data_IF_063017878942
#
_entry.id   IF_063017878942
#
_cell.length_a   1.000
_cell.length_b   1.000
_cell.length_c   1.000
_cell.angle_alpha   90.00
_cell.angle_beta   90.00
_cell.angle_gamma   90.00
#
_symmetry.space_group_name_H-M   'P 1'
#
loop_
_entity.id
_entity.type
_entity.pdbx_description
1 polymer ?
#
# COMPACT_ATOMS: atom_id res chain seq x y z
N UNK A 1 11.02 -3.36 -1.46
CA UNK A 1 10.10 -4.57 -1.30
C UNK A 1 9.20 -4.74 -2.59
N UNK A 2 8.67 -5.75 -2.76
CA UNK A 2 7.78 -6.19 -3.87
C UNK A 2 6.17 -5.98 -3.49
N UNK A 3 5.77 -5.14 -4.36
CA UNK A 3 4.29 -5.07 -4.61
C UNK A 3 3.38 -5.07 -5.73
N UNK A 4 2.67 -5.29 -5.55
CA UNK A 4 1.11 -5.16 -6.36
C UNK A 4 0.85 -3.86 -7.08
N UNK A 5 1.62 -3.04 -8.51
CA UNK A 5 1.40 -1.67 -8.72
C UNK A 5 0.73 -1.54 -9.85
N UNK A 6 -0.37 -0.29 -9.83
CA UNK A 6 -1.30 -0.20 -11.45
C UNK A 6 -0.69 0.79 -11.28
N UNK A 7 -0.22 1.05 -12.77
CA UNK A 7 0.21 2.41 -13.47
C UNK A 7 -0.58 3.53 -14.10
N UNK A 8 -2.10 2.80 -14.64
CA UNK A 8 -2.91 2.90 -15.42
C UNK A 8 -4.00 2.56 -14.72
N UNK A 9 -5.24 3.30 -14.64
CA UNK A 9 -6.45 2.36 -14.43
C UNK A 9 -7.07 1.73 -15.42
N UNK A 10 -7.67 0.42 -15.19
CA UNK A 10 -8.26 -0.83 -15.29
C UNK A 10 -7.66 -1.44 -16.27
N UNK A 11 -5.64 -1.54 -16.38
CA UNK A 11 -5.13 -2.10 -17.09
C UNK A 11 -3.99 -3.01 -15.95
N UNK A 12 -4.55 -4.17 -16.44
CA UNK A 12 -3.66 -5.58 -15.42
C UNK A 12 -2.12 -5.02 -14.74
N UNK A 13 -2.38 -5.12 -13.27
CA UNK A 13 -1.54 -4.79 -12.38
C UNK A 13 -0.02 -5.28 -12.71
N UNK A 14 1.01 -5.07 -12.04
CA UNK A 14 2.24 -5.52 -11.96
C UNK A 14 2.99 -6.05 -11.18
N UNK A 15 3.79 -7.18 -10.69
CA UNK A 15 4.42 -6.71 -9.73
C UNK A 15 5.52 -6.60 -9.50
N UNK A 16 6.26 -5.48 -8.62
CA UNK A 16 7.27 -4.98 -8.74
C UNK A 16 8.31 -4.52 -7.91
N UNK A 17 9.32 -4.31 -7.66
CA UNK A 17 10.05 -4.02 -6.50
C UNK A 17 10.14 -2.50 -6.71
N UNK A 18 9.52 -1.79 -5.37
CA UNK A 18 9.84 -0.45 -4.42
C UNK A 18 10.85 -0.40 -3.80
N UNK A 19 11.30 0.45 -3.72
CA UNK A 19 12.13 1.01 -2.52
C UNK A 19 11.03 0.39 -1.02
N UNK A 20 11.84 0.30 -0.31
CA UNK A 20 11.73 0.17 1.50
C UNK A 20 11.19 1.16 1.73
N UNK A 21 9.78 1.24 2.13
CA UNK A 21 9.36 2.56 3.14
C UNK A 21 10.59 2.74 4.47
N UNK A 22 10.49 3.74 5.07
CA UNK A 22 10.73 4.71 5.94
C UNK A 22 9.60 4.96 7.33
N UNK A 23 9.87 5.22 8.08
CA UNK A 23 8.73 5.50 8.79
C UNK A 23 8.40 7.00 9.02
N UNK A 24 7.97 7.86 8.58
CA UNK A 24 7.28 9.28 9.13
C UNK A 24 7.81 9.52 10.46
N UNK A 25 8.31 10.55 11.26
CA UNK A 25 8.23 10.97 12.47
C UNK A 25 6.81 10.13 13.63
N UNK A 26 5.94 10.24 12.79
CA UNK A 26 4.55 9.80 13.48
C UNK A 26 4.04 8.63 12.90
N UNK A 27 4.77 7.75 12.02
CA UNK A 27 4.70 6.43 11.32
C UNK A 27 5.23 5.21 11.82
N UNK A 28 4.30 4.40 11.17
CA UNK A 28 5.13 2.94 11.40
C UNK A 28 5.22 2.38 10.18
N UNK A 29 6.47 1.25 9.70
CA UNK A 29 6.50 0.32 8.99
C UNK A 29 6.24 -0.59 9.29
N UNK A 30 5.08 -1.50 8.51
CA UNK A 30 4.64 -2.77 8.36
C UNK A 30 5.05 -3.54 7.71
N UNK A 31 6.10 -4.74 8.12
CA UNK A 31 5.91 -5.85 7.27
C UNK A 31 4.89 -6.76 6.68
N UNK A 32 3.93 -6.44 5.99
CA UNK A 32 2.80 -6.83 5.67
C UNK A 32 2.40 -8.70 5.21
N UNK A 33 2.13 -9.43 6.29
CA UNK A 33 2.57 -10.81 6.19
C UNK A 33 1.19 -11.12 5.21
N UNK A 34 -0.26 -10.58 5.25
CA UNK A 34 -1.34 -11.08 4.42
C UNK A 34 -1.96 -9.97 4.26
N UNK A 35 -3.17 -9.50 3.31
CA UNK A 35 -4.06 -8.65 2.87
C UNK A 35 -4.79 -8.97 2.11
N UNK A 36 -6.31 -8.61 2.50
CA UNK A 36 -7.52 -8.66 2.29
C UNK A 36 -7.79 -8.14 0.93
N UNK A 37 -8.49 -8.73 -0.61
CA UNK A 37 -8.85 -7.82 -1.43
C UNK A 37 -10.03 -7.86 -1.52
N UNK A 38 -10.67 -6.49 -0.93
CA UNK A 38 -11.81 -5.88 -1.69
C UNK A 38 -12.55 -5.35 -2.69
N UNK A 39 -13.89 -5.21 -2.57
CA UNK A 39 -14.56 -4.60 -3.80
C UNK A 39 -14.28 -3.44 -4.05
N UNK A 40 -13.54 -2.30 -2.77
CA UNK A 40 -13.27 -1.03 -3.27
C UNK A 40 -11.44 -0.79 -3.51
N UNK A 41 -10.49 -1.94 -3.75
CA UNK A 41 -9.66 -2.42 -4.42
C UNK A 41 -9.58 -2.21 -5.45
N UNK A 42 -11.22 -2.69 -6.26
CA UNK A 42 -11.60 -2.91 -7.50
C UNK A 42 -12.16 -1.21 -7.78
N UNK A 43 -12.78 -0.85 -7.33
CA UNK A 43 -13.28 0.29 -7.61
C UNK A 43 -12.22 1.51 -7.79
N UNK A 44 -11.04 1.66 -6.80
CA UNK A 44 -10.03 2.55 -6.83
C UNK A 44 -8.83 2.43 -8.46
N UNK A 45 -8.79 0.58 -8.40
CA UNK A 45 -8.12 0.26 -9.74
C UNK A 45 -8.63 0.56 -11.16
N UNK A 46 -10.26 0.69 -11.14
CA UNK A 46 -10.57 1.45 -12.27
C UNK A 46 -10.59 2.90 -12.00
N UNK A 47 -10.00 3.55 -11.48
CA UNK A 47 -10.13 4.80 -11.50
C UNK A 47 -11.45 5.76 -11.27
N UNK A 48 -12.41 4.63 -10.25
CA UNK A 48 -13.79 5.37 -9.66
C UNK A 48 -13.48 6.66 -8.31
N UNK A 49 -12.20 6.48 -7.86
CA UNK A 49 -11.84 6.97 -6.44
C UNK A 49 -11.21 8.08 -6.91
N UNK A 50 -10.73 9.21 -6.84
CA UNK A 50 -10.35 10.64 -6.69
C UNK A 50 -10.03 11.24 -6.10
N UNK A 51 -9.20 10.27 -4.65
CA UNK A 51 -8.45 10.36 -4.18
C UNK A 51 -7.24 9.18 -4.62
N UNK A 52 -7.11 8.83 -5.75
CA UNK A 52 -5.79 7.82 -6.21
C UNK A 52 -5.01 8.62 -7.31
N UNK A 53 -3.55 8.37 -6.47
CA UNK A 53 -2.51 8.89 -7.41
C UNK A 53 -1.81 7.78 -7.75
N UNK A 54 -1.56 7.86 -9.28
CA UNK A 54 -0.97 6.63 -9.53
C UNK A 54 0.78 6.87 -10.45
N UNK A 55 1.59 6.46 -10.23
CA UNK A 55 1.16 4.45 -9.78
C UNK A 55 1.13 4.05 -8.52
N UNK A 56 -0.02 3.17 -8.16
CA UNK A 56 -0.73 2.98 -6.93
C UNK A 56 -0.39 1.82 -6.43
N UNK A 57 -0.19 1.74 -5.12
CA UNK A 57 -0.05 -0.11 -4.27
C UNK A 57 -2.10 0.15 -3.58
N UNK A 58 -2.32 -0.47 -3.64
CA UNK A 58 -3.57 -1.04 -3.10
C UNK A 58 -3.37 -1.91 -2.06
N UNK A 59 -4.54 -2.19 -1.44
CA UNK A 59 -4.67 -2.92 -0.23
C UNK A 59 -4.80 -1.79 1.37
N UNK A 60 -6.20 -2.06 1.62
CA UNK A 60 -6.48 -1.78 2.92
C UNK A 60 -6.95 -1.99 4.04
N UNK A 61 -7.10 -3.37 3.80
CA UNK A 61 -7.53 -4.85 5.09
C UNK A 61 -6.05 -5.21 4.81
N UNK A 62 -5.13 -4.70 5.72
CA UNK A 62 -3.94 -5.89 5.94
C UNK A 62 -3.41 -6.05 7.81
N UNK A 63 -2.52 -7.17 7.51
CA UNK A 63 -2.11 -7.39 8.57
C UNK A 63 -0.63 -7.72 8.65
N UNK A 64 0.27 -8.07 9.75
CA UNK A 64 1.48 -8.20 9.51
C UNK A 64 2.21 -7.15 11.16
N UNK A 65 3.60 -7.26 10.77
CA UNK A 65 4.61 -7.03 12.58
C UNK A 65 4.71 -5.62 11.85
N UNK A 66 4.88 -5.05 12.84
CA UNK A 66 5.88 -3.74 13.10
C UNK A 66 7.19 -3.30 12.88
N UNK A 67 7.84 -3.35 12.02
CA UNK A 67 9.43 -3.61 12.08
C UNK A 67 9.93 -2.36 12.16
N UNK A 68 9.75 -1.12 11.86
CA UNK A 68 10.70 0.33 12.49
C UNK A 68 9.15 1.17 12.58
N UNK A 69 9.58 2.14 13.78
CA UNK A 69 8.63 3.15 13.84
C UNK A 69 8.83 4.47 14.12
N UNK A 70 8.65 5.43 13.96
CA UNK A 70 9.18 6.94 14.08
C UNK A 70 9.65 7.42 15.08
N UNK A 71 10.19 8.92 15.53
CA UNK A 71 10.28 9.12 16.76
C UNK A 71 9.47 9.55 17.35
N UNK A 72 8.16 9.50 17.16
CA UNK A 72 6.69 10.55 17.59
C UNK A 72 6.05 8.99 18.51
N UNK A 73 6.62 8.17 17.59
CA UNK A 73 5.46 6.97 17.99
C UNK A 73 5.90 6.14 19.54
N UNK A 74 4.60 6.15 20.47
CA UNK A 74 5.18 5.26 21.82
C UNK A 74 4.31 4.48 22.06
N UNK A 75 4.21 3.59 22.79
CA UNK A 75 3.76 2.46 22.59
C UNK A 75 3.04 1.54 24.37
#
# INVERSE_FOLDING_TARGET
>A
MKAVVFEKFGETPTIQTVPDPKPAPDGVVIRVEATGLCRSDWHGWMGHDDGITLPHVPGHELAGVVVAAGKLVSG
#
